data_IF_214434940216
#
_entry.id   IF_214434940216
#
_cell.length_a   1.000
_cell.length_b   1.000
_cell.length_c   1.000
_cell.angle_alpha   90.00
_cell.angle_beta   90.00
_cell.angle_gamma   90.00
#
_symmetry.space_group_name_H-M   'P 1'
#
loop_
_entity.id
_entity.type
_entity.pdbx_description
1 polymer ?
#
# COMPACT_ATOMS: atom_id res chain seq x y z
N UNK A 1 -8.13 7.99 -101.76
CA UNK A 1 -8.05 9.74 -101.55
C UNK A 1 -8.06 10.03 -100.08
N UNK A 2 -7.20 10.89 -99.93
CA UNK A 2 -6.93 12.00 -98.86
C UNK A 2 -7.16 11.98 -97.44
N UNK A 3 -6.15 11.91 -97.03
CA UNK A 3 -5.78 12.27 -95.36
C UNK A 3 -6.37 13.58 -94.41
N UNK A 4 -6.75 13.56 -93.81
CA UNK A 4 -6.09 13.08 -92.20
C UNK A 4 -7.40 13.35 -90.74
N UNK A 5 -7.17 13.00 -89.81
CA UNK A 5 -7.13 14.26 -88.88
C UNK A 5 -7.80 13.50 -87.63
N UNK A 6 -6.53 13.55 -86.56
CA UNK A 6 -6.50 13.95 -84.81
C UNK A 6 -7.63 13.80 -84.43
N UNK A 7 -8.17 12.98 -82.91
CA UNK A 7 -8.95 13.26 -82.03
C UNK A 7 -9.64 12.63 -81.32
N UNK A 8 -9.11 12.01 -79.91
CA UNK A 8 -9.76 11.74 -78.88
C UNK A 8 -10.97 10.51 -78.98
N UNK A 9 -10.49 9.34 -78.58
CA UNK A 9 -11.00 8.30 -78.13
C UNK A 9 -10.07 7.78 -76.91
N UNK A 10 -11.03 7.62 -75.61
CA UNK A 10 -10.38 6.96 -74.10
C UNK A 10 -10.28 5.32 -74.61
N UNK A 11 -9.57 5.08 -73.91
CA UNK A 11 -10.83 4.27 -72.56
C UNK A 11 -9.54 4.01 -71.55
N UNK A 12 -10.07 5.09 -69.99
CA UNK A 12 -10.07 4.37 -68.96
C UNK A 12 -11.34 3.27 -68.31
N UNK A 13 -10.48 1.64 -67.95
CA UNK A 13 -11.20 1.09 -66.61
C UNK A 13 -12.07 0.99 -66.64
N UNK A 14 -12.79 -0.42 -66.38
CA UNK A 14 -13.96 -0.84 -66.04
C UNK A 14 -13.74 -0.99 -64.69
N UNK A 15 -14.52 -0.23 -64.06
CA UNK A 15 -14.91 -0.94 -62.20
C UNK A 15 -15.41 0.40 -60.95
N UNK A 16 -16.20 0.80 -60.99
CA UNK A 16 -16.90 1.32 -59.67
C UNK A 16 -18.29 1.85 -60.31
N UNK A 17 -19.14 0.57 -59.83
CA UNK A 17 -20.37 1.23 -60.12
C UNK A 17 -20.90 1.74 -58.40
N UNK A 18 -21.04 3.23 -59.02
CA UNK A 18 -21.72 4.04 -58.11
C UNK A 18 -23.69 4.61 -58.59
N UNK A 19 -24.38 3.61 -58.95
CA UNK A 19 -25.30 4.37 -59.41
C UNK A 19 -26.62 5.51 -58.67
N UNK A 20 -26.63 6.55 -59.38
CA UNK A 20 -27.57 7.96 -58.90
C UNK A 20 -29.30 7.46 -58.61
N UNK A 21 -28.94 8.02 -57.76
CA UNK A 21 -30.96 7.67 -57.23
C UNK A 21 -32.00 8.54 -58.02
N UNK A 22 -32.57 8.37 -58.92
CA UNK A 22 -33.59 8.92 -59.55
C UNK A 22 -35.16 8.62 -58.82
N UNK A 23 -35.60 9.72 -58.50
CA UNK A 23 -36.67 10.02 -57.67
C UNK A 23 -38.04 9.36 -58.08
N UNK A 24 -38.51 8.09 -57.88
CA UNK A 24 -40.13 7.55 -58.38
C UNK A 24 -40.80 8.16 -57.23
N UNK A 25 -41.55 9.28 -57.31
CA UNK A 25 -42.92 9.39 -56.26
C UNK A 25 -43.77 8.17 -56.47
N UNK A 26 -44.09 7.16 -55.52
CA UNK A 26 -44.73 6.17 -55.34
C UNK A 26 -45.28 6.63 -53.85
N UNK A 27 -46.69 6.59 -53.60
CA UNK A 27 -47.49 6.29 -52.20
C UNK A 27 -47.10 6.65 -50.92
N UNK A 28 -47.39 7.28 -50.43
CA UNK A 28 -47.04 7.34 -48.63
C UNK A 28 -47.23 6.51 -48.15
N UNK A 29 -46.12 6.21 -47.43
CA UNK A 29 -46.02 5.11 -46.16
C UNK A 29 -46.91 5.46 -44.82
N UNK A 30 -47.95 4.99 -44.53
CA UNK A 30 -48.46 4.95 -42.81
C UNK A 30 -47.38 5.64 -42.26
N UNK A 31 -47.98 6.38 -41.89
CA UNK A 31 -46.78 7.33 -40.74
C UNK A 31 -46.28 6.21 -39.76
N UNK A 32 -45.38 5.93 -39.66
CA UNK A 32 -44.83 5.33 -38.64
C UNK A 32 -44.93 6.36 -37.15
N UNK A 33 -45.80 5.32 -35.79
CA UNK A 33 -46.00 6.56 -35.18
C UNK A 33 -45.01 6.38 -34.21
N UNK A 34 -44.02 7.31 -34.07
CA UNK A 34 -43.43 7.60 -32.96
C UNK A 34 -44.04 7.26 -31.89
N UNK A 35 -43.15 6.41 -30.58
CA UNK A 35 -43.47 6.03 -29.98
C UNK A 35 -44.12 7.43 -29.19
N UNK A 36 -45.43 7.31 -28.61
CA UNK A 36 -46.29 8.28 -27.96
C UNK A 36 -44.91 8.89 -26.84
N UNK A 37 -44.40 9.99 -26.49
CA UNK A 37 -44.04 11.04 -25.68
C UNK A 37 -44.97 10.98 -24.10
N UNK A 38 -45.51 9.77 -23.80
CA UNK A 38 -46.27 10.39 -22.56
C UNK A 38 -45.85 11.14 -21.41
N UNK A 39 -46.85 11.91 -21.83
CA UNK A 39 -46.80 13.14 -20.69
C UNK A 39 -45.56 14.24 -20.23
N UNK A 40 -45.18 14.97 -19.35
CA UNK A 40 -43.83 15.45 -19.17
C UNK A 40 -43.59 14.42 -17.61
N UNK A 41 -43.11 13.81 -18.70
CA UNK A 41 -41.70 13.10 -17.68
C UNK A 41 -41.82 13.29 -16.20
N UNK A 42 -42.19 13.23 -15.02
CA UNK A 42 -41.31 13.72 -14.05
C UNK A 42 -40.10 13.77 -13.74
N UNK A 43 -38.98 14.66 -14.18
CA UNK A 43 -37.92 14.88 -13.87
C UNK A 43 -37.50 13.97 -12.82
N UNK A 44 -37.13 12.27 -12.69
CA UNK A 44 -36.84 11.53 -12.00
C UNK A 44 -35.43 12.62 -11.34
N UNK A 45 -35.24 12.29 -9.89
CA UNK A 45 -34.86 12.86 -9.18
C UNK A 45 -32.93 12.08 -9.70
N UNK A 46 -32.21 12.73 -10.38
CA UNK A 46 -30.99 12.35 -10.64
C UNK A 46 -29.75 12.27 -9.29
N UNK A 47 -30.38 12.55 -7.80
CA UNK A 47 -29.80 12.27 -6.83
C UNK A 47 -29.22 10.94 -6.49
N UNK A 48 -28.44 10.09 -6.29
CA UNK A 48 -28.01 8.70 -6.04
C UNK A 48 -28.95 8.33 -4.43
N UNK A 49 -29.88 7.26 -4.60
CA UNK A 49 -29.96 7.02 -3.85
C UNK A 49 -28.80 6.36 -2.39
N UNK A 50 -29.49 6.00 -1.21
CA UNK A 50 -28.32 5.50 -0.03
C UNK A 50 -27.53 3.90 -0.44
N UNK A 51 -28.68 2.91 -1.19
CA UNK A 51 -27.78 2.08 -1.91
C UNK A 51 -27.16 2.35 -3.00
N UNK A 52 -27.35 3.23 -3.92
CA UNK A 52 -26.55 3.65 -4.93
C UNK A 52 -25.46 4.24 -4.47
N UNK A 53 -25.00 5.09 -3.42
CA UNK A 53 -24.07 5.57 -3.23
C UNK A 53 -23.37 4.68 -2.13
N UNK A 54 -23.61 3.43 -1.72
CA UNK A 54 -22.83 2.58 -1.09
C UNK A 54 -21.96 1.45 -2.14
N UNK A 55 -23.03 1.18 -3.22
CA UNK A 55 -22.45 0.51 -4.64
C UNK A 55 -21.24 1.30 -5.33
N UNK A 56 -21.63 2.42 -5.43
CA UNK A 56 -20.54 3.48 -5.89
C UNK A 56 -18.83 3.27 -5.09
N UNK A 57 -19.61 4.02 -3.98
CA UNK A 57 -18.16 3.71 -2.79
C UNK A 57 -17.53 2.42 -2.82
N UNK A 58 -18.29 1.27 -2.88
CA UNK A 58 -17.72 -0.02 -3.03
C UNK A 58 -16.82 -0.14 -4.21
N UNK A 59 -17.53 0.50 -5.58
CA UNK A 59 -16.56 0.16 -6.89
C UNK A 59 -15.49 0.96 -6.61
N UNK A 60 -15.53 2.33 -6.34
CA UNK A 60 -14.42 2.97 -6.06
C UNK A 60 -13.77 2.56 -5.25
N UNK A 61 -13.33 2.13 -3.75
CA UNK A 61 -12.84 1.44 -3.31
C UNK A 61 -12.00 0.83 -4.03
N UNK A 62 -12.42 -0.56 -4.79
CA UNK A 62 -11.45 -1.29 -5.65
C UNK A 62 -10.77 -0.75 -6.47
N UNK A 63 -11.55 0.11 -7.46
CA UNK A 63 -10.81 0.62 -8.84
C UNK A 63 -9.78 1.89 -7.99
N UNK A 64 -9.75 2.32 -6.77
CA UNK A 64 -9.12 3.39 -6.34
C UNK A 64 -7.61 2.05 -5.98
N UNK A 65 -8.07 1.42 -5.00
CA UNK A 65 -6.59 0.50 -4.40
C UNK A 65 -6.02 -0.37 -5.59
N UNK A 66 -6.78 -0.92 -6.82
CA UNK A 66 -5.95 -1.31 -7.66
C UNK A 66 -4.87 -0.28 -8.60
N UNK A 67 -5.50 0.92 -8.12
CA UNK A 67 -4.86 2.39 -9.64
C UNK A 67 -3.26 2.08 -8.69
N UNK A 68 -3.35 2.49 -7.30
CA UNK A 68 -2.24 2.63 -6.68
C UNK A 68 -0.98 1.29 -6.87
N UNK A 69 -1.72 0.15 -6.84
CA UNK A 69 -0.48 -0.68 -7.19
C UNK A 69 -0.42 -0.40 -8.66
N UNK A 70 -1.14 -0.29 -9.49
CA UNK A 70 -0.70 -0.12 -10.92
C UNK A 70 0.25 0.74 -10.74
N UNK A 71 -0.22 2.12 -10.31
CA UNK A 71 0.64 3.72 -10.21
C UNK A 71 1.90 3.39 -9.94
N UNK A 72 2.22 2.05 -8.59
CA UNK A 72 3.45 2.35 -8.28
C UNK A 72 4.28 1.62 -8.99
N UNK A 73 4.14 0.31 -9.57
CA UNK A 73 4.81 -0.24 -10.29
C UNK A 73 5.05 0.41 -11.02
N UNK A 74 4.16 1.31 -12.49
CA UNK A 74 5.08 1.97 -13.29
C UNK A 74 5.51 2.81 -12.39
N UNK A 75 5.86 3.47 -11.75
CA UNK A 75 6.82 4.66 -11.00
C UNK A 75 7.98 3.66 -11.02
N UNK A 76 7.95 2.70 -10.12
CA UNK A 76 9.28 1.94 -10.34
C UNK A 76 9.68 1.69 -11.46
N UNK A 77 8.99 0.98 -12.39
CA UNK A 77 9.59 1.07 -14.07
C UNK A 77 10.01 2.19 -14.59
N UNK A 78 9.70 3.37 -14.44
CA UNK A 78 9.89 4.30 -14.96
C UNK A 78 11.68 4.64 -13.79
N UNK A 79 11.48 4.60 -13.07
CA UNK A 79 12.67 4.89 -12.50
C UNK A 79 13.82 4.09 -12.18
N UNK A 80 13.90 2.61 -12.57
CA UNK A 80 14.50 1.95 -12.58
C UNK A 80 14.90 1.98 -14.21
N UNK A 81 14.34 2.15 -15.46
CA UNK A 81 14.70 2.52 -16.66
C UNK A 81 15.31 3.74 -16.70
N UNK A 82 15.12 4.94 -16.28
CA UNK A 82 16.35 6.26 -15.93
C UNK A 82 17.06 6.30 -15.08
N UNK A 83 17.54 5.42 -14.08
CA UNK A 83 18.77 5.06 -13.57
C UNK A 83 19.77 3.94 -14.43
N UNK A 84 19.44 3.34 -15.22
CA UNK A 84 19.92 2.13 -15.80
C UNK A 84 20.27 2.71 -17.54
N UNK A 85 18.95 3.37 -18.18
CA UNK A 85 19.53 3.78 -19.40
C UNK A 85 19.89 4.81 -19.72
N UNK A 86 19.80 6.41 -18.39
CA UNK A 86 20.21 7.53 -19.03
C UNK A 86 21.39 7.34 -18.91
N UNK A 87 22.50 6.88 -17.37
CA UNK A 87 23.40 6.73 -17.57
C UNK A 87 24.52 6.59 -18.65
N UNK A 88 23.52 5.52 -19.66
CA UNK A 88 24.26 4.86 -21.08
C UNK A 88 24.02 5.67 -22.07
N UNK A 89 22.99 6.56 -22.04
CA UNK A 89 22.16 7.15 -23.66
C UNK A 89 22.68 8.78 -23.32
N UNK A 90 22.34 9.09 -22.02
CA UNK A 90 22.22 10.57 -22.28
C UNK A 90 24.08 11.38 -22.14
N UNK A 91 24.88 10.57 -22.28
CA UNK A 91 26.55 11.44 -22.44
C UNK A 91 26.18 11.71 -24.04
N UNK A 92 25.64 10.83 -24.91
CA UNK A 92 25.50 11.08 -26.19
C UNK A 92 24.60 11.23 -26.62
N UNK A 93 23.59 11.69 -26.22
CA UNK A 93 22.29 12.03 -27.08
C UNK A 93 21.84 13.29 -25.98
N UNK A 94 22.32 13.79 -25.12
CA UNK A 94 21.50 14.63 -24.12
C UNK A 94 20.32 14.61 -24.26
N UNK A 95 19.46 15.45 -23.95
CA UNK A 95 18.15 15.32 -23.51
C UNK A 95 16.72 14.17 -24.67
N UNK A 96 17.68 13.58 -25.73
CA UNK A 96 16.93 12.89 -27.04
C UNK A 96 17.33 11.62 -26.14
N UNK A 97 18.21 11.38 -25.34
CA UNK A 97 18.43 10.17 -24.49
C UNK A 97 17.23 9.18 -24.80
N UNK A 98 15.96 9.10 -24.60
CA UNK A 98 15.02 8.31 -24.51
C UNK A 98 14.74 7.84 -26.06
N UNK A 99 14.63 8.66 -26.66
CA UNK A 99 14.34 8.52 -28.46
C UNK A 99 15.62 7.68 -28.83
N UNK A 100 16.76 7.69 -27.92
CA UNK A 100 18.17 6.99 -28.51
C UNK A 100 17.90 5.67 -28.01
N UNK A 101 17.43 5.56 -27.05
CA UNK A 101 17.53 4.16 -26.27
C UNK A 101 16.18 3.52 -26.78
N UNK A 102 15.02 4.27 -27.62
CA UNK A 102 14.09 3.31 -28.36
C UNK A 102 14.14 2.83 -29.64
N UNK A 103 15.13 3.69 -30.20
CA UNK A 103 15.95 3.37 -31.72
C UNK A 103 14.09 3.34 -32.49
N UNK A 104 14.81 3.06 -33.71
CA UNK A 104 13.72 3.16 -34.81
C UNK A 104 12.56 2.89 -34.68
N UNK A 105 12.67 1.38 -33.78
CA UNK A 105 11.32 0.94 -34.25
C UNK A 105 10.26 1.59 -32.91
N UNK A 106 10.69 2.77 -31.89
CA UNK A 106 9.86 3.08 -30.96
C UNK A 106 10.38 5.10 -31.46
N UNK A 107 10.62 5.28 -31.94
CA UNK A 107 10.44 6.38 -31.94
C UNK A 107 9.35 7.68 -32.05
N UNK A 108 8.52 6.61 -32.90
CA UNK A 108 7.06 7.27 -33.24
C UNK A 108 6.35 7.22 -31.77
N UNK A 109 6.51 6.17 -30.97
CA UNK A 109 5.81 6.25 -29.50
C UNK A 109 6.37 7.18 -28.50
N UNK A 110 7.97 7.10 -28.48
CA UNK A 110 8.34 8.33 -28.09
C UNK A 110 8.22 9.98 -28.01
N UNK A 111 7.51 10.19 -29.65
CA UNK A 111 7.11 10.94 -30.62
C UNK A 111 5.89 11.73 -29.62
N UNK A 112 5.19 10.05 -29.53
CA UNK A 112 3.69 10.78 -29.16
C UNK A 112 4.15 11.03 -27.73
N UNK A 113 4.91 10.66 -26.85
CA UNK A 113 5.10 11.44 -25.31
C UNK A 113 4.94 12.61 -25.23
N UNK A 114 6.47 12.87 -26.10
CA UNK A 114 6.89 14.00 -26.22
C UNK A 114 5.72 14.84 -26.54
N UNK A 115 4.74 14.83 -27.19
CA UNK A 115 3.98 15.86 -27.83
C UNK A 115 2.75 15.74 -26.70
N UNK A 116 2.22 14.82 -26.17
CA UNK A 116 1.33 14.80 -24.54
C UNK A 116 2.32 15.72 -23.43
N UNK A 117 3.59 15.20 -23.37
CA UNK A 117 4.27 16.01 -22.38
C UNK A 117 4.00 18.27 -22.58
N UNK A 118 4.50 18.45 -24.04
CA UNK A 118 4.34 19.36 -24.52
C UNK A 118 2.88 19.99 -24.28
N UNK A 119 1.39 18.97 -24.58
CA UNK A 119 0.31 19.82 -24.17
C UNK A 119 0.05 20.06 -22.63
N UNK A 120 0.48 19.09 -22.22
CA UNK A 120 0.68 19.04 -20.66
C UNK A 120 1.21 20.44 -20.07
N UNK A 121 2.43 20.66 -20.52
CA UNK A 121 3.23 22.02 -20.26
C UNK A 121 1.96 23.22 -20.79
N UNK A 122 2.07 23.34 -21.70
CA UNK A 122 1.13 24.28 -22.31
C UNK A 122 -0.37 24.46 -21.67
N UNK A 123 -1.07 23.48 -21.10
CA UNK A 123 -2.47 23.57 -20.45
C UNK A 123 -2.21 23.86 -18.90
N UNK A 124 -1.45 24.22 -18.58
CA UNK A 124 -0.63 24.27 -16.91
C UNK A 124 -0.98 23.49 -16.12
N UNK A 125 -1.43 21.77 -17.14
CA UNK A 125 -0.91 20.82 -16.28
C UNK A 125 0.12 20.69 -15.07
N UNK A 126 0.16 20.49 -13.77
CA UNK A 126 0.84 20.64 -12.92
C UNK A 126 1.64 19.39 -13.29
N UNK A 127 3.09 19.54 -13.96
CA UNK A 127 4.78 18.59 -14.12
C UNK A 127 5.19 18.95 -12.76
N UNK A 128 5.92 18.14 -12.50
CA UNK A 128 6.63 18.24 -11.30
C UNK A 128 8.05 18.71 -12.07
N UNK A 129 8.29 19.84 -12.16
CA UNK A 129 9.46 19.90 -12.61
C UNK A 129 11.18 18.66 -12.79
N UNK A 130 10.86 17.55 -11.95
CA UNK A 130 11.58 16.21 -12.14
C UNK A 130 10.65 15.64 -13.16
N UNK A 131 9.55 15.60 -13.49
CA UNK A 131 8.82 15.05 -13.99
C UNK A 131 8.85 15.23 -15.78
N UNK A 132 9.43 16.69 -15.88
CA UNK A 132 9.99 17.51 -17.17
C UNK A 132 10.64 16.33 -18.39
N UNK A 133 10.26 15.13 -18.75
CA UNK A 133 11.36 14.17 -19.38
C UNK A 133 10.02 13.20 -20.24
N UNK A 134 10.46 12.95 -21.74
CA UNK A 134 9.50 12.11 -22.07
C UNK A 134 9.71 10.46 -21.57
N UNK A 135 10.38 10.31 -20.98
CA UNK A 135 10.27 9.48 -19.96
C UNK A 135 8.84 8.57 -19.04
N UNK A 136 8.23 10.10 -18.61
CA UNK A 136 7.64 9.79 -17.19
C UNK A 136 5.70 9.65 -18.17
N UNK A 137 6.05 10.29 -19.66
CA UNK A 137 5.01 10.11 -20.55
C UNK A 137 4.28 8.32 -21.18
N UNK A 138 5.73 7.67 -20.68
CA UNK A 138 5.69 6.06 -21.45
C UNK A 138 4.47 5.32 -20.97
N UNK A 139 3.59 4.33 -21.23
CA UNK A 139 3.30 3.55 -20.78
C UNK A 139 3.60 2.14 -20.42
N UNK A 140 2.96 1.52 -19.79
CA UNK A 140 3.91 0.46 -19.29
C UNK A 140 4.52 -0.90 -20.79
N UNK A 141 3.48 -1.16 -21.81
CA UNK A 141 4.12 -1.73 -22.42
C UNK A 141 5.39 -1.09 -23.03
N UNK A 142 5.77 0.54 -23.39
CA UNK A 142 6.64 1.02 -23.97
C UNK A 142 7.76 0.49 -23.26
N UNK A 143 7.89 1.11 -21.24
CA UNK A 143 8.51 0.56 -20.59
C UNK A 143 9.07 -0.77 -20.24
N UNK A 144 8.69 -1.76 -20.54
CA UNK A 144 8.59 -2.77 -21.03
C UNK A 144 9.43 -3.15 -22.39
N UNK A 145 9.28 -2.57 -23.37
CA UNK A 145 10.17 -2.80 -24.73
C UNK A 145 11.56 -2.11 -24.64
N UNK A 146 11.64 -0.84 -23.44
CA UNK A 146 12.40 -0.16 -23.41
C UNK A 146 13.74 -1.35 -22.67
N UNK A 147 13.04 -2.19 -21.53
CA UNK A 147 14.05 -2.75 -20.60
C UNK A 147 14.53 -4.36 -21.19
N UNK A 148 13.27 -4.47 -22.00
CA UNK A 148 13.36 -5.86 -22.31
C UNK A 148 14.80 -5.74 -24.08
N UNK A 149 14.29 -4.64 -24.44
CA UNK A 149 15.70 -4.44 -25.43
C UNK A 149 17.07 -4.36 -25.35
N UNK A 150 17.17 -3.60 -24.25
CA UNK A 150 18.30 -3.58 -23.37
C UNK A 150 19.14 -4.04 -22.13
N UNK A 151 18.29 -5.23 -21.98
CA UNK A 151 18.06 -6.46 -20.65
C UNK A 151 19.83 -6.61 -20.56
N UNK A 152 20.95 -6.41 -21.17
CA UNK A 152 22.33 -6.18 -21.03
C UNK A 152 22.46 -5.40 -19.75
N UNK A 153 22.05 -4.52 -19.77
CA UNK A 153 22.09 -3.02 -18.83
C UNK A 153 21.56 -3.75 -17.85
N UNK A 154 20.42 -4.62 -17.74
CA UNK A 154 19.37 -4.59 -16.44
C UNK A 154 19.94 -5.84 -15.70
N UNK A 155 20.57 -7.15 -16.41
CA UNK A 155 20.91 -7.85 -16.09
C UNK A 155 22.20 -8.34 -14.47
N UNK A 156 22.82 -6.98 -14.09
CA UNK A 156 23.40 -6.52 -13.14
C UNK A 156 22.61 -6.55 -11.82
N UNK A 157 21.32 -6.26 -11.86
CA UNK A 157 20.86 -5.94 -11.48
C UNK A 157 19.34 -6.32 -10.67
N UNK A 158 19.11 -7.29 -12.07
CA UNK A 158 17.71 -8.74 -12.10
C UNK A 158 18.25 -9.25 -12.28
N UNK A 159 17.96 -10.59 -11.54
CA UNK A 159 18.68 -12.36 -12.00
C UNK A 159 17.53 -13.08 -12.93
N UNK A 160 16.29 -12.58 -13.45
CA UNK A 160 15.24 -13.32 -14.11
C UNK A 160 14.67 -12.86 -14.99
N UNK A 161 15.47 -12.57 -16.58
CA UNK A 161 14.58 -12.18 -17.47
C UNK A 161 12.81 -12.67 -17.65
N UNK A 162 12.98 -13.67 -17.66
CA UNK A 162 11.79 -14.71 -18.50
C UNK A 162 10.69 -14.43 -17.11
N UNK A 163 11.11 -14.28 -15.64
CA UNK A 163 10.51 -13.86 -14.97
C UNK A 163 9.86 -12.63 -14.29
N UNK A 164 10.25 -11.96 -15.08
CA UNK A 164 10.24 -10.24 -15.14
C UNK A 164 9.28 -10.12 -16.12
N UNK A 165 9.48 -10.64 -17.54
CA UNK A 165 8.53 -10.56 -18.36
C UNK A 165 6.90 -11.26 -18.26
N UNK A 166 7.32 -12.66 -17.53
CA UNK A 166 5.82 -13.05 -17.27
C UNK A 166 5.18 -12.58 -16.03
N UNK A 167 6.01 -11.42 -14.81
CA UNK A 167 5.26 -10.73 -14.28
C UNK A 167 4.19 -9.62 -15.55
N UNK A 168 5.07 -8.66 -15.83
CA UNK A 168 4.69 -7.94 -16.57
C UNK A 168 3.58 -8.12 -17.74
N UNK A 169 3.51 -9.72 -18.45
CA UNK A 169 2.39 -10.05 -19.10
C UNK A 169 1.04 -9.63 -18.13
N UNK A 170 1.19 -10.90 -16.88
CA UNK A 170 0.00 -10.88 -15.81
C UNK A 170 -0.30 -8.94 -15.38
N UNK A 171 0.33 -8.18 -15.44
CA UNK A 171 -0.05 -7.06 -14.88
C UNK A 171 -0.62 -6.30 -16.35
N UNK A 172 -0.14 -6.07 -17.12
CA UNK A 172 -0.26 -5.60 -18.54
C UNK A 172 -2.29 -6.57 -18.54
N UNK A 173 -2.78 -7.38 -18.41
CA UNK A 173 -3.82 -8.50 -18.08
C UNK A 173 -4.48 -7.51 -17.26
N UNK A 174 -4.38 -7.21 -15.92
CA UNK A 174 -4.51 -6.80 -14.90
C UNK A 174 -4.86 -5.75 -14.73
N UNK A 175 -4.01 -4.42 -15.72
CA UNK A 175 -4.32 -3.25 -16.26
C UNK A 175 -4.88 -2.77 -17.19
N UNK A 176 -5.27 -3.90 -18.17
CA UNK A 176 -6.68 -3.88 -18.56
C UNK A 176 -8.02 -4.18 -18.37
N UNK A 177 -8.25 -5.28 -17.40
CA UNK A 177 -9.50 -5.17 -16.96
C UNK A 177 -9.61 -3.97 -15.97
N UNK A 178 -8.61 -3.51 -14.89
CA UNK A 178 -9.08 -2.20 -14.27
C UNK A 178 -9.29 -1.25 -15.20
N UNK A 179 -9.05 -1.02 -16.39
CA UNK A 179 -8.89 0.55 -16.62
C UNK A 179 -10.61 0.22 -17.75
N UNK A 180 -10.67 -1.13 -18.49
CA UNK A 180 -11.99 -1.05 -18.95
C UNK A 180 -13.19 -1.73 -18.04
N UNK A 181 -13.30 -2.09 -16.60
CA UNK A 181 -14.33 -2.22 -16.12
C UNK A 181 -15.38 -1.54 -15.64
N UNK A 182 -16.35 -1.05 -15.16
CA UNK A 182 -16.79 0.08 -14.31
C UNK A 182 -16.73 -0.72 -13.21
N UNK A 183 -16.55 -1.91 -12.44
CA UNK A 183 -16.56 -2.67 -10.94
C UNK A 183 -15.66 -3.90 -11.04
N UNK A 184 -14.65 -3.86 -10.54
CA UNK A 184 -14.31 -5.05 -10.19
C UNK A 184 -14.26 -5.84 -8.91
N UNK A 185 -14.48 -6.87 -8.80
CA UNK A 185 -14.60 -8.09 -8.02
C UNK A 185 -13.27 -8.20 -6.72
N UNK A 186 -13.88 -8.39 -5.45
CA UNK A 186 -12.72 -8.93 -4.71
C UNK A 186 -11.26 -9.38 -5.11
N UNK A 187 -11.42 -10.77 -5.90
CA UNK A 187 -10.88 -11.54 -6.49
C UNK A 187 -9.90 -11.14 -7.49
N UNK A 188 -10.33 -10.17 -8.38
CA UNK A 188 -9.76 -9.72 -9.49
C UNK A 188 -8.62 -8.91 -9.00
N UNK A 189 -9.41 -7.90 -7.81
CA UNK A 189 -8.47 -6.92 -6.75
C UNK A 189 -7.20 -7.06 -6.34
N UNK A 190 -7.17 -8.64 -5.43
CA UNK A 190 -6.50 -9.61 -4.81
C UNK A 190 -5.37 -10.17 -6.06
N UNK A 191 -5.96 -10.29 -7.19
CA UNK A 191 -4.93 -10.91 -8.26
C UNK A 191 -4.03 -9.80 -8.80
N UNK A 192 -4.71 -8.67 -8.87
CA UNK A 192 -3.66 -7.39 -8.79
C UNK A 192 -3.03 -7.31 -8.21
N UNK A 193 -3.50 -7.49 -6.52
CA UNK A 193 -1.86 -7.00 -5.87
C UNK A 193 -1.06 -7.88 -5.59
N UNK A 194 -1.64 -9.24 -5.83
CA UNK A 194 -0.14 -9.91 -6.23
C UNK A 194 0.67 -10.64 -7.37
N UNK A 195 0.37 -9.89 -7.81
CA UNK A 195 0.71 -9.56 -9.41
C UNK A 195 1.55 -8.57 -9.21
N UNK A 196 0.99 -7.04 -8.68
CA UNK A 196 1.84 -6.30 -8.54
C UNK A 196 2.91 -6.23 -7.41
N UNK A 197 2.82 -6.96 -6.64
CA UNK A 197 3.70 -7.29 -5.23
C UNK A 197 4.44 -8.24 -5.71
N UNK A 198 4.73 -8.59 -6.96
CA UNK A 198 5.20 -10.00 -6.89
C UNK A 198 6.49 -9.16 -7.83
N UNK A 199 6.26 -8.49 -9.10
CA UNK A 199 6.72 -7.32 -9.76
C UNK A 199 7.88 -6.52 -9.18
N UNK A 200 7.08 -5.57 -7.73
CA UNK A 200 7.77 -4.77 -7.22
C UNK A 200 9.00 -5.91 -6.53
N UNK A 201 8.84 -6.71 -6.38
CA UNK A 201 9.81 -7.55 -5.17
C UNK A 201 11.10 -8.06 -6.48
N UNK A 202 10.69 -8.64 -7.50
CA UNK A 202 11.59 -8.58 -8.76
C UNK A 202 12.36 -7.59 -9.14
N UNK A 203 12.04 -6.46 -9.13
CA UNK A 203 12.33 -5.06 -9.55
C UNK A 203 13.21 -4.42 -8.35
N UNK A 204 12.79 -4.90 -7.26
CA UNK A 204 14.17 -4.57 -6.13
C UNK A 204 15.23 -5.74 -6.31
N UNK A 205 15.76 -6.39 -6.78
CA UNK A 205 16.46 -7.53 -6.68
C UNK A 205 15.75 -8.63 -5.35
N UNK A 206 14.74 -8.93 -5.21
CA UNK A 206 14.58 -9.62 -3.99
C UNK A 206 14.45 -9.12 -2.72
N UNK A 207 15.15 -7.75 -2.40
CA UNK A 207 15.25 -6.71 -0.76
C UNK A 207 14.87 -6.47 -0.94
N UNK A 208 13.73 -6.04 -1.77
CA UNK A 208 12.70 -4.86 -1.42
C UNK A 208 11.37 -5.63 -0.67
N UNK A 209 10.73 -5.03 0.42
CA UNK A 209 9.61 -5.19 1.53
C UNK A 209 8.76 -4.82 0.37
N UNK A 210 7.25 -5.38 -0.15
CA UNK A 210 6.40 -4.93 -0.42
C UNK A 210 5.74 -3.82 0.65
N UNK A 211 6.07 -2.19 0.09
CA UNK A 211 5.85 -1.21 0.92
C UNK A 211 4.26 -1.87 1.75
N UNK A 212 4.52 -1.73 3.00
CA UNK A 212 3.02 -2.27 4.39
C UNK A 212 2.27 -1.27 3.45
N UNK A 213 0.91 -1.69 2.86
CA UNK A 213 0.42 -0.86 2.13
C UNK A 213 0.44 0.61 1.80
N UNK A 214 1.16 0.94 0.39
CA UNK A 214 1.39 2.15 -0.02
C UNK A 214 0.20 2.73 0.57
N UNK A 215 -1.09 2.29 0.14
CA UNK A 215 -2.26 3.05 0.52
C UNK A 215 -2.63 3.67 2.32
N UNK A 216 -1.93 2.32 3.00
CA UNK A 216 -1.57 2.27 4.57
C UNK A 216 -0.83 3.81 4.83
N UNK A 217 0.35 4.20 3.72
CA UNK A 217 1.57 4.45 3.92
C UNK A 217 0.43 6.05 3.12
N UNK A 218 -0.06 6.62 2.30
CA UNK A 218 -0.49 7.59 1.48
C UNK A 218 -1.59 8.10 2.83
N UNK A 219 -2.39 7.19 3.85
CA UNK A 219 -3.27 7.73 4.64
C UNK A 219 -2.82 7.73 5.66
N UNK A 220 -1.64 7.07 6.55
CA UNK A 220 -1.09 6.97 7.70
C UNK A 220 -1.28 8.79 7.94
N UNK A 221 -0.67 9.42 7.60
CA UNK A 221 0.05 10.43 7.59
C UNK A 221 -1.46 11.55 7.82
N UNK A 222 -3.12 11.06 7.46
CA UNK A 222 -4.18 11.35 7.94
C UNK A 222 -4.38 10.86 8.86
N UNK A 223 -4.11 9.78 9.79
CA UNK A 223 -4.22 9.24 11.23
C UNK A 223 -3.11 9.22 12.15
N UNK A 224 -2.21 10.22 12.02
CA UNK A 224 -1.21 10.33 13.35
C UNK A 224 -0.61 9.16 13.09
N UNK A 225 0.18 8.53 12.58
CA UNK A 225 1.24 7.26 12.43
C UNK A 225 0.38 5.95 12.55
N UNK A 226 -1.24 5.91 12.36
CA UNK A 226 -1.78 4.83 12.55
C UNK A 226 -1.77 4.66 10.88
N UNK A 227 -1.20 3.10 10.87
CA UNK A 227 -0.81 2.47 9.84
C UNK A 227 -2.31 1.61 9.46
N UNK A 228 -2.70 0.64 10.77
CA UNK A 228 -3.92 -0.06 10.52
C UNK A 228 -3.92 -0.05 12.09
N UNK A 229 -5.44 -0.95 11.81
CA UNK A 229 -6.70 -0.91 12.66
C UNK A 229 -7.27 -2.35 12.49
N UNK A 230 -7.14 -3.08 13.75
CA UNK A 230 -8.00 -4.75 13.90
C UNK A 230 -8.55 -4.39 14.55
N UNK A 231 -9.81 -4.99 14.43
CA UNK A 231 -11.36 -5.59 14.93
C UNK A 231 -11.32 -5.68 16.65
N UNK A 232 -9.83 -6.75 16.52
CA UNK A 232 -9.38 -7.76 17.94
C UNK A 232 -8.33 -8.61 17.46
N UNK A 233 -7.41 -9.06 18.71
CA UNK A 233 -6.25 -9.28 18.80
C UNK A 233 -5.93 -10.54 17.76
N UNK A 234 -7.11 -11.07 17.75
CA UNK A 234 -6.72 -12.65 16.86
C UNK A 234 -6.39 -12.17 15.07
N UNK A 235 -7.19 -10.90 14.78
CA UNK A 235 -6.89 -10.49 13.66
C UNK A 235 -5.89 -9.54 13.89
N UNK A 236 -5.11 -9.09 14.39
CA UNK A 236 -4.03 -8.41 14.86
C UNK A 236 -2.61 -9.51 14.75
N UNK A 237 -3.09 -10.15 14.93
CA UNK A 237 -1.81 -11.67 15.40
C UNK A 237 -1.81 -12.44 13.66
N UNK A 238 -2.60 -12.26 12.92
CA UNK A 238 -2.54 -13.33 12.11
C UNK A 238 -1.92 -12.32 10.70
N UNK A 239 -1.94 -10.97 11.00
CA UNK A 239 -1.27 -9.89 10.11
C UNK A 239 0.17 -9.73 10.59
N UNK A 240 0.54 -9.01 11.84
CA UNK A 240 1.37 -8.98 12.47
C UNK A 240 1.68 -9.82 13.93
N UNK A 241 2.08 -11.17 13.87
CA UNK A 241 2.82 -12.31 14.64
C UNK A 241 3.83 -11.28 16.15
N UNK A 242 3.99 -11.49 17.04
CA UNK A 242 4.32 -10.90 17.94
C UNK A 242 6.39 -11.14 17.79
N UNK A 243 6.19 -12.36 16.63
CA UNK A 243 7.81 -12.39 15.95
C UNK A 243 7.95 -11.24 15.07
N UNK A 244 7.37 -10.60 14.16
CA UNK A 244 7.49 -10.24 13.05
C UNK A 244 7.36 -8.30 13.96
N UNK A 245 6.39 -8.21 15.14
CA UNK A 245 6.44 -7.23 15.51
C UNK A 245 8.52 -6.77 16.54
N UNK A 246 8.65 -7.91 17.21
CA UNK A 246 10.32 -7.46 18.09
C UNK A 246 11.56 -7.99 16.99
N UNK A 247 11.19 -8.35 15.25
CA UNK A 247 12.14 -8.78 14.66
C UNK A 247 13.08 -7.06 14.59
N UNK A 248 14.39 -7.53 15.07
CA UNK A 248 15.44 -6.30 14.88
C UNK A 248 15.45 -4.93 15.86
N UNK A 249 14.44 -5.72 17.04
CA UNK A 249 14.36 -4.79 17.97
C UNK A 249 15.40 -4.40 18.69
N UNK A 250 15.64 -3.49 19.22
CA UNK A 250 16.92 -2.66 19.81
C UNK A 250 16.11 -2.40 21.31
N UNK A 251 14.98 -2.08 21.00
CA UNK A 251 14.47 -1.85 22.43
C UNK A 251 12.55 -1.76 22.51
N UNK A 252 12.28 -2.36 23.64
CA UNK A 252 10.84 -3.13 23.79
C UNK A 252 10.59 -2.64 25.26
N UNK A 253 9.39 -1.45 25.53
CA UNK A 253 8.72 -1.27 25.89
C UNK A 253 7.02 -1.53 25.77
N UNK A 254 6.95 -2.24 27.41
CA UNK A 254 5.54 -2.96 27.33
C UNK A 254 5.41 -2.39 28.62
N UNK A 255 3.40 -1.58 28.17
CA UNK A 255 2.62 -1.44 29.34
C UNK A 255 1.40 -2.25 29.46
N UNK A 256 0.86 -2.91 30.57
CA UNK A 256 -0.46 -3.13 30.46
C UNK A 256 -0.86 -3.96 31.92
N UNK A 257 -1.90 -4.38 31.92
CA UNK A 257 -2.90 -5.21 32.90
C UNK A 257 -1.27 -6.09 33.37
N UNK A 258 -1.18 -7.66 32.30
CA UNK A 258 -0.75 -8.66 32.15
C UNK A 258 0.39 -8.90 31.11
N UNK A 259 -0.03 -8.42 29.89
CA UNK A 259 1.40 -8.08 28.86
C UNK A 259 0.84 -9.59 27.94
N UNK A 260 -0.20 -9.72 28.03
CA UNK A 260 -0.80 -11.35 27.95
C UNK A 260 0.08 -11.46 26.38
N UNK A 261 0.01 -10.10 24.92
CA UNK A 261 0.68 -10.53 23.78
C UNK A 261 1.80 -11.52 23.87
N UNK A 262 2.63 -10.69 25.08
CA UNK A 262 3.89 -10.76 24.54
C UNK A 262 4.09 -11.91 25.49
N UNK A 263 3.74 -12.07 26.79
CA UNK A 263 3.61 -13.32 27.89
C UNK A 263 2.99 -14.89 26.78
N UNK A 264 2.05 -14.96 26.06
CA UNK A 264 1.35 -16.10 26.11
C UNK A 264 2.19 -16.97 24.41
N UNK A 265 2.26 -15.53 23.76
CA UNK A 265 2.60 -15.62 22.35
C UNK A 265 4.29 -16.12 22.29
N UNK A 266 4.96 -15.18 22.93
CA UNK A 266 6.27 -15.15 22.78
C UNK A 266 7.02 -15.87 23.95
N UNK A 267 8.25 -16.77 23.11
CA UNK A 267 8.19 -18.08 24.58
C UNK A 267 9.77 -17.34 24.99
N UNK A 268 9.70 -17.85 26.72
CA UNK A 268 11.12 -17.36 27.34
C UNK A 268 11.95 -17.51 26.57
N UNK A 269 12.49 -18.73 25.51
CA UNK A 269 13.77 -18.79 25.04
C UNK A 269 14.12 -17.78 24.12
N UNK A 270 12.90 -17.36 23.32
CA UNK A 270 12.39 -16.19 22.51
C UNK A 270 13.09 -14.81 23.30
N UNK A 271 12.71 -14.88 24.48
CA UNK A 271 12.61 -13.41 25.06
C UNK A 271 14.43 -13.53 25.24
N UNK A 272 14.76 -14.66 25.75
CA UNK A 272 16.30 -14.31 26.33
C UNK A 272 17.06 -14.33 25.20
N UNK A 273 16.92 -14.63 23.82
CA UNK A 273 17.80 -14.65 22.84
C UNK A 273 17.64 -13.00 22.68
N UNK A 274 15.96 -12.30 22.25
CA UNK A 274 16.26 -11.38 21.86
C UNK A 274 16.63 -10.07 22.73
N UNK A 275 16.67 -10.51 24.24
CA UNK A 275 17.76 -9.67 25.03
C UNK A 275 19.32 -10.14 25.35
N UNK A 276 19.60 -11.29 24.79
CA UNK A 276 21.21 -11.08 24.81
C UNK A 276 21.60 -10.75 23.66
N UNK A 277 20.75 -10.40 22.04
CA UNK A 277 20.96 -9.89 21.06
C UNK A 277 21.52 -8.38 21.34
N UNK A 278 20.89 -7.71 21.93
CA UNK A 278 21.30 -6.61 22.85
C UNK A 278 20.10 -5.46 22.99
N UNK A 279 18.80 -6.73 22.83
CA UNK A 279 17.22 -6.13 23.01
C UNK A 279 17.81 -5.50 24.46
N UNK A 280 17.26 -4.00 24.72
CA UNK A 280 16.68 -3.14 26.34
C UNK A 280 15.32 -3.81 26.34
N UNK A 281 14.91 -4.12 27.41
CA UNK A 281 13.46 -4.75 27.59
C UNK A 281 13.09 -3.93 28.79
N UNK A 282 11.78 -3.27 29.03
CA UNK A 282 11.01 -2.86 30.02
C UNK A 282 9.82 -2.96 29.98
N UNK A 283 9.25 -3.62 31.13
CA UNK A 283 8.22 -4.17 31.26
C UNK A 283 7.39 -3.64 32.21
N UNK A 284 6.11 -3.23 32.16
CA UNK A 284 5.46 -2.52 33.50
C UNK A 284 4.32 -3.09 33.19
N UNK A 285 3.72 -4.16 34.39
CA UNK A 285 2.57 -4.66 34.72
C UNK A 285 1.49 -4.00 35.78
N UNK A 286 0.52 -4.57 35.76
CA UNK A 286 0.05 -3.62 37.01
C UNK A 286 -0.19 -4.67 38.07
N UNK A 287 0.14 -3.85 38.97
CA UNK A 287 0.09 -4.50 40.52
C UNK A 287 -0.63 -5.81 40.57
N UNK A 288 -0.84 -6.93 41.21
CA UNK A 288 -1.52 -7.76 41.44
C UNK A 288 -2.42 -7.60 42.37
N UNK A 289 -1.78 -7.20 43.30
CA UNK A 289 -2.42 -7.02 44.76
C UNK A 289 -2.95 -5.65 44.87
N UNK A 290 -3.04 -4.83 43.96
CA UNK A 290 -3.97 -3.60 43.28
C UNK A 290 -5.18 -3.64 43.40
N UNK A 291 -6.14 -2.29 43.81
CA UNK A 291 -7.49 -2.63 44.19
C UNK A 291 -7.87 -2.32 42.56
N UNK A 292 -7.37 -1.68 41.60
CA UNK A 292 -8.10 -1.84 40.44
C UNK A 292 -7.83 -2.92 39.32
N UNK A 293 -6.98 -4.08 39.79
CA UNK A 293 -7.12 -5.54 39.81
C UNK A 293 -8.48 -5.92 40.20
N UNK A 294 -8.82 -6.37 41.42
CA UNK A 294 -10.39 -6.12 41.64
C UNK A 294 -11.39 -5.54 40.79
N UNK A 295 -11.12 -4.46 40.63
CA UNK A 295 -11.87 -3.82 39.91
C UNK A 295 -12.88 -4.37 38.78
N UNK A 296 -11.54 -4.34 38.14
CA UNK A 296 -11.49 -5.10 36.67
C UNK A 296 -12.26 -6.42 36.53
N UNK A 297 -11.26 -7.23 37.25
CA UNK A 297 -12.48 -8.77 37.30
C UNK A 297 -13.81 -8.47 37.55
N UNK A 298 -14.52 -7.49 38.61
CA UNK A 298 -15.72 -7.33 38.48
C UNK A 298 -16.37 -6.73 37.04
N UNK A 299 -15.62 -6.07 36.39
CA UNK A 299 -16.50 -5.46 35.42
C UNK A 299 -16.38 -6.28 33.98
N UNK A 300 -15.32 -7.16 34.29
CA UNK A 300 -14.97 -8.15 32.98
C UNK A 300 -15.96 -9.96 33.66
N UNK A 301 -16.63 -9.78 34.63
CA UNK A 301 -17.42 -10.88 35.21
C UNK A 301 -16.10 -12.28 35.21
N UNK A 302 -14.79 -12.01 36.00
CA UNK A 302 -14.12 -12.92 36.52
C UNK A 302 -13.85 -13.54 37.88
N UNK A 303 -13.74 -14.59 37.50
CA UNK A 303 -13.37 -14.91 39.22
C UNK A 303 -12.59 -14.26 39.96
N UNK A 304 -13.11 -14.07 41.79
CA UNK A 304 -11.74 -13.61 42.86
C UNK A 304 -10.58 -14.19 42.79
N UNK A 305 -9.55 -13.03 41.78
CA UNK A 305 -8.22 -13.92 41.85
C UNK A 305 -7.62 -14.33 40.46
N UNK A 306 -8.29 -14.39 39.95
CA UNK A 306 -8.28 -15.21 38.56
C UNK A 306 -7.42 -14.19 37.66
N UNK A 307 -7.37 -12.72 37.95
CA UNK A 307 -6.88 -11.79 36.98
C UNK A 307 -5.52 -11.50 37.58
N UNK A 308 -5.53 -11.34 38.80
CA UNK A 308 -4.39 -11.12 39.93
C UNK A 308 -3.50 -12.66 39.52
N UNK A 309 -4.12 -13.67 39.60
CA UNK A 309 -2.54 -14.94 39.53
C UNK A 309 -2.39 -15.32 38.24
N UNK A 310 -3.27 -14.46 36.92
CA UNK A 310 -2.61 -14.54 35.66
C UNK A 310 -1.23 -13.67 35.60
N UNK A 311 -1.73 -12.29 36.19
CA UNK A 311 -0.52 -11.63 36.29
C UNK A 311 0.98 -11.86 36.85
N UNK A 312 0.00 -12.24 37.77
CA UNK A 312 1.59 -13.38 38.93
C UNK A 312 2.04 -13.93 37.98
N UNK A 313 1.70 -15.09 37.19
CA UNK A 313 2.13 -15.85 36.33
C UNK A 313 2.94 -15.36 35.54
N UNK A 314 2.39 -14.49 34.68
CA UNK A 314 3.41 -13.96 33.54
C UNK A 314 4.55 -12.84 34.00
N UNK A 315 4.30 -12.32 35.41
CA UNK A 315 6.08 -11.58 36.20
C UNK A 315 6.59 -12.59 36.51
N UNK A 316 6.15 -13.80 37.17
CA UNK A 316 6.94 -14.99 37.75
C UNK A 316 7.63 -15.53 35.87
N UNK A 317 6.98 -15.65 35.02
CA UNK A 317 7.64 -16.02 33.49
C UNK A 317 9.01 -15.14 32.83
N UNK A 318 8.83 -13.46 33.45
CA UNK A 318 9.44 -12.83 33.21
C UNK A 318 10.95 -12.70 33.39
N UNK A 319 10.25 -13.12 34.84
CA UNK A 319 11.56 -12.91 35.85
C UNK A 319 12.33 -13.98 35.69
N UNK A 320 11.75 -15.46 35.13
CA UNK A 320 12.89 -16.70 35.20
C UNK A 320 13.65 -16.58 33.75
N UNK A 321 13.07 -15.69 32.54
CA UNK A 321 13.90 -15.21 31.99
C UNK A 321 14.87 -14.11 32.11
N UNK A 322 14.54 -13.37 32.57
CA UNK A 322 15.92 -12.19 33.23
C UNK A 322 16.81 -12.97 34.31
N UNK A 323 16.59 -14.12 35.01
CA UNK A 323 17.15 -15.03 35.81
C UNK A 323 18.42 -15.88 34.42
N UNK A 324 18.04 -16.08 33.90
CA UNK A 324 19.37 -16.45 32.34
C UNK A 324 19.76 -15.86 31.93
N UNK A 325 19.47 -14.27 31.96
CA UNK A 325 20.56 -13.46 31.11
C UNK A 325 21.87 -12.77 31.84
N UNK A 326 22.77 -12.66 30.94
CA UNK A 326 23.87 -12.22 31.52
C UNK A 326 23.87 -10.48 32.12
N UNK A 327 23.25 -9.66 31.41
CA UNK A 327 22.90 -8.54 31.18
C UNK A 327 21.51 -8.30 31.44
N UNK A 328 21.39 -8.19 33.47
CA UNK A 328 19.82 -8.15 33.70
C UNK A 328 19.48 -6.87 33.68
N UNK A 329 20.89 -5.96 33.72
CA UNK A 329 20.04 -4.53 33.58
C UNK A 329 19.36 -4.11 32.47
N UNK A 330 19.74 -4.89 31.36
CA UNK A 330 18.80 -4.73 29.96
C UNK A 330 17.25 -4.94 30.31
N UNK A 331 16.96 -5.82 30.86
CA UNK A 331 15.50 -6.34 31.59
C UNK A 331 15.64 -5.96 32.43
N UNK A 332 14.04 -4.76 32.13
CA UNK A 332 13.58 -4.86 33.54
C UNK A 332 12.36 -4.75 33.82
N UNK A 333 11.83 -5.08 35.31
CA UNK A 333 10.25 -5.62 35.16
C UNK A 333 9.95 -4.56 36.43
N UNK A 334 8.59 -3.62 36.38
CA UNK A 334 8.08 -2.84 37.33
C UNK A 334 6.64 -2.71 37.19
N UNK A 335 5.86 -3.10 38.37
CA UNK A 335 4.26 -2.60 38.85
C UNK A 335 4.13 -1.41 38.86
N UNK A 336 3.04 -0.75 38.28
CA UNK A 336 2.20 0.44 39.02
C UNK A 336 0.76 0.00 39.77
N UNK A 337 0.17 0.53 40.28
CA UNK A 337 -0.87 0.68 41.05
C UNK A 337 -2.85 0.93 40.25
N UNK A 338 -1.84 1.98 38.97
CA UNK A 338 -3.71 2.55 38.86
C UNK A 338 -4.02 1.57 37.84
N UNK A 339 -5.23 1.56 36.93
CA UNK A 339 -6.01 1.12 36.15
C UNK A 339 -5.13 1.71 34.45
N UNK A 340 -4.17 0.97 33.96
CA UNK A 340 -3.77 1.47 32.25
C UNK A 340 -4.97 1.48 31.74
N UNK A 341 -5.27 2.76 31.11
CA UNK A 341 -6.21 3.05 29.63
C UNK A 341 -5.88 2.24 28.40
N UNK A 342 -5.24 1.44 28.41
CA UNK A 342 -4.43 0.88 27.07
C UNK A 342 -3.09 0.23 27.50
N UNK A 343 -2.87 -1.83 26.96
CA UNK A 343 -1.90 -1.98 26.66
C UNK A 343 -1.43 -1.60 25.27
N UNK A 344 0.05 -1.32 25.59
CA UNK A 344 0.91 -0.76 24.61
C UNK A 344 2.37 -1.65 24.51
N UNK A 345 2.84 -2.04 23.05
CA UNK A 345 4.07 -2.58 23.24
C UNK A 345 4.76 -1.89 21.93
N UNK A 346 5.81 -0.90 22.58
CA UNK A 346 6.48 -0.20 22.18
C UNK A 346 7.85 -0.63 21.97
N UNK A 347 8.12 -0.96 19.91
CA UNK A 347 9.48 -1.05 19.90
C UNK A 347 10.11 -0.32 19.04
N UNK A 348 11.51 -0.01 19.67
CA UNK A 348 12.41 0.91 18.42
C UNK A 348 13.86 -0.28 17.89
N UNK A 349 13.94 0.22 16.72
CA UNK A 349 14.55 -1.07 15.75
C UNK A 349 14.80 -0.64 14.60
N UNK A 350 15.68 -0.94 13.89
CA UNK A 350 16.16 -1.05 12.29
C UNK A 350 15.24 -2.54 11.55
N UNK A 351 14.35 -2.33 10.70
CA UNK A 351 14.19 -3.17 9.91
C UNK A 351 14.99 -3.34 8.79
N UNK A 352 14.91 -4.58 8.24
CA UNK A 352 16.04 -5.30 7.38
C UNK A 352 16.04 -4.35 6.19
N UNK A 353 17.35 -3.79 5.55
CA UNK A 353 17.17 -3.03 4.53
C UNK A 353 16.44 -3.56 3.50
N UNK A 354 15.50 -2.36 2.51
CA UNK A 354 14.40 -2.73 1.56
C UNK A 354 12.94 -1.88 1.81
N UNK A 355 12.62 -2.12 3.44
CA UNK A 355 11.58 -0.85 3.93
C UNK A 355 11.56 0.34 4.31
N UNK A 356 11.82 1.72 3.97
CA UNK A 356 11.61 2.59 3.67
C UNK A 356 10.75 3.25 4.73
N UNK A 357 11.95 4.38 5.65
CA UNK A 357 11.47 5.07 6.74
C UNK A 357 10.12 4.66 7.96
N UNK A 358 11.63 4.61 8.99
CA UNK A 358 10.94 4.23 10.38
C UNK A 358 10.98 2.59 10.97
N UNK A 359 11.80 2.24 11.60
CA UNK A 359 11.96 0.85 11.93
C UNK A 359 11.00 0.82 13.26
N UNK A 360 10.85 1.81 14.05
CA UNK A 360 9.95 1.77 15.53
C UNK A 360 8.51 1.79 15.21
N UNK A 361 8.04 1.02 15.86
CA UNK A 361 6.36 0.54 15.53
C UNK A 361 5.91 0.05 16.76
N UNK A 362 4.50 0.78 17.11
CA UNK A 362 3.95 0.37 18.31
C UNK A 362 2.54 -0.43 17.88
N UNK A 363 2.13 -1.17 18.82
CA UNK A 363 1.14 -2.05 19.46
C UNK A 363 0.07 -1.51 20.37
N UNK A 364 -0.98 -0.89 20.19
CA UNK A 364 -1.71 -0.31 21.34
C UNK A 364 -3.47 -0.91 21.56
N UNK A 365 -3.59 -1.12 22.29
CA UNK A 365 -4.97 -1.47 22.61
C UNK A 365 -5.74 -0.91 23.57
N UNK A 366 -6.94 -0.18 23.46
CA UNK A 366 -7.69 -0.01 24.25
C UNK A 366 -8.33 -1.02 25.06
N UNK A 367 -8.37 -0.66 26.24
CA UNK A 367 -9.25 -1.12 27.87
C UNK A 367 -10.64 -1.34 27.51
N UNK A 368 -11.31 -2.10 26.96
CA UNK A 368 -13.00 -1.52 26.72
C UNK A 368 -13.47 -2.27 28.10
N UNK A 369 -14.98 -1.41 28.24
CA UNK A 369 -15.36 -1.77 30.06
C UNK A 369 -15.56 -3.55 29.76
N UNK A 370 -16.48 -3.78 28.61
CA UNK A 370 -16.92 -5.26 29.00
C UNK A 370 -16.19 -6.04 28.07
N UNK A 371 -15.03 -6.06 27.11
CA UNK A 371 -14.27 -6.69 26.54
C UNK A 371 -12.76 -7.04 27.43
N UNK A 372 -12.62 -8.25 27.24
CA UNK A 372 -11.30 -9.43 27.37
C UNK A 372 -10.32 -8.41 26.45
N UNK A 373 -8.47 -8.71 26.91
CA UNK A 373 -8.02 -7.91 25.87
C UNK A 373 -7.77 -8.83 24.73
N UNK A 374 -8.27 -10.26 24.40
CA UNK A 374 -8.38 -10.73 23.27
C UNK A 374 -9.61 -9.92 22.17
N UNK A 375 -10.04 -9.04 22.80
CA UNK A 375 -11.63 -8.93 21.67
C UNK A 375 -11.39 -6.98 22.04
N UNK A 376 -10.62 -7.02 22.40
CA UNK A 376 -10.24 -5.03 22.48
C UNK A 376 -9.73 -4.49 20.94
N UNK A 377 -10.12 -3.78 19.87
CA UNK A 377 -9.44 -3.10 18.91
C UNK A 377 -7.90 -3.23 19.25
N UNK A 378 -6.97 -3.24 17.95
CA UNK A 378 -5.90 -2.69 18.09
C UNK A 378 -5.36 -1.93 16.84
N UNK A 379 -4.92 -0.42 17.63
CA UNK A 379 -3.99 0.08 16.48
C UNK A 379 -2.78 -0.28 15.95
N UNK A 380 -2.16 -0.31 15.16
CA UNK A 380 -0.41 -0.37 14.94
C UNK A 380 -0.42 1.20 14.47
N UNK A 381 1.04 1.27 15.07
CA UNK A 381 1.79 3.28 15.01
C UNK A 381 2.86 2.56 14.18
N UNK A 382 3.41 3.40 13.22
CA UNK A 382 4.66 3.45 12.47
C UNK A 382 5.12 4.59 12.65
N UNK A 383 6.68 5.21 13.51
CA UNK A 383 6.98 6.37 13.51
C UNK A 383 6.95 6.95 12.79
N UNK A 384 6.90 8.51 12.59
CA UNK A 384 7.40 8.67 11.07
C UNK A 384 6.15 8.49 9.96
N UNK A 385 5.46 8.05 9.87
CA UNK A 385 4.60 7.31 8.77
C UNK A 385 3.43 8.48 8.83
N UNK A 386 3.68 8.71 7.47
CA UNK A 386 3.39 10.43 6.78
C UNK A 386 3.09 11.79 8.20
N UNK A 387 4.51 11.81 8.82
CA UNK A 387 4.72 13.58 9.12
C UNK A 387 5.68 13.57 8.50
N UNK A 388 4.99 14.95 7.35
CA UNK A 388 6.04 15.81 6.40
C UNK A 388 6.99 16.07 7.11
N UNK A 389 7.95 16.36 6.03
CA UNK A 389 9.19 16.82 6.38
C UNK A 389 9.35 18.01 7.38
N UNK A 390 9.82 18.19 8.64
CA UNK A 390 9.48 19.44 9.43
C UNK A 390 8.20 19.73 10.48
N UNK A 391 7.16 18.75 10.16
CA UNK A 391 6.48 18.86 10.78
C UNK A 391 6.65 19.17 12.34
N UNK A 392 6.28 20.07 13.29
CA UNK A 392 6.31 19.99 14.43
C UNK A 392 5.24 19.65 15.13
N UNK A 393 4.80 18.57 14.98
CA UNK A 393 3.70 17.73 15.61
C UNK A 393 3.70 16.33 16.08
N UNK A 394 3.68 15.94 17.55
CA UNK A 394 4.55 14.34 17.52
C UNK A 394 2.89 13.76 17.29
N UNK A 395 3.43 12.92 16.35
CA UNK A 395 2.74 11.43 15.67
C UNK A 395 2.03 10.36 17.00
N UNK A 396 1.16 9.85 17.13
CA UNK A 396 0.82 8.83 18.35
C UNK A 396 1.69 7.96 18.92
N UNK A 397 2.45 7.88 17.84
CA UNK A 397 3.62 6.30 18.23
C UNK A 397 4.38 7.32 19.78
N UNK A 398 4.98 8.72 19.71
CA UNK A 398 5.52 9.50 20.50
C UNK A 398 4.63 10.09 21.48
N UNK A 399 3.24 10.25 21.39
CA UNK A 399 2.09 10.64 22.38
C UNK A 399 2.26 9.19 23.24
N UNK A 400 2.39 7.85 22.84
CA UNK A 400 2.57 6.70 24.12
C UNK A 400 3.81 6.34 24.04
N UNK A 401 4.60 6.46 24.33
CA UNK A 401 6.08 6.53 24.37
C UNK A 401 6.30 7.94 25.85
N UNK A 402 5.58 8.96 25.50
CA UNK A 402 5.64 10.04 26.58
C UNK A 402 4.86 8.98 27.59
N UNK A 403 3.84 8.78 27.12
CA UNK A 403 2.62 8.02 28.03
C UNK A 403 3.59 6.88 29.07
N UNK A 404 3.86 6.01 28.23
CA UNK A 404 5.04 5.19 29.02
C UNK A 404 5.92 5.70 30.27
N UNK A 405 6.73 6.61 29.72
CA UNK A 405 7.81 7.50 30.42
C UNK A 405 6.99 7.86 32.21
N UNK A 406 5.83 8.40 31.80
CA UNK A 406 5.64 9.15 32.71
C UNK A 406 4.92 7.55 33.76
N UNK A 407 4.11 6.96 33.37
CA UNK A 407 3.99 5.49 34.44
C UNK A 407 5.39 5.12 34.68
N UNK A 408 5.91 4.77 33.84
CA UNK A 408 7.74 4.09 34.09
C UNK A 408 7.91 5.14 35.47
N UNK A 409 8.45 5.86 35.68
CA UNK A 409 8.69 7.05 36.61
C UNK A 409 7.81 6.45 38.15
N UNK A 410 6.81 6.56 37.72
CA UNK A 410 5.55 6.70 39.37
C UNK A 410 5.92 5.12 39.65
N UNK A 411 6.47 4.17 38.66
CA UNK A 411 6.54 2.73 39.11
C UNK A 411 7.28 2.02 40.40
N UNK A 412 7.49 0.83 40.32
CA UNK A 412 8.03 0.14 41.73
C UNK A 412 8.73 -0.76 41.11
N UNK A 413 10.03 -1.27 40.87
CA UNK A 413 10.78 -2.43 40.37
C UNK A 413 10.16 -3.65 41.23
N UNK A 414 10.05 -4.63 40.65
CA UNK A 414 10.25 -6.42 40.64
C UNK A 414 11.25 -6.82 41.25
N UNK A 415 12.03 -6.86 42.52
CA UNK A 415 12.79 -7.40 42.64
C UNK A 415 13.00 -9.03 42.27
#
# INVERSE_FOLDING_TARGET
>A
MVVPADGRDGPENPGRSEAPTVVMRGRPPKRATVPAQGGPAEPAPLAWSADQWGLADHRVRLAGRAYVWLNLVEQRLRALVDEVLRPVYAPAHGEDWVTAAAGPAGEEWVHRAGAVREVSRRKGYLLDPADDDPLVFLTLPQLRELMVQHWPCFEPYLIDRREIELALDELEVARHVVSRNRSLSGTVLAQTERAAARLLTLLDGGSGGVPADVVEELVGGRFADVVSVHADRVRLQRELPVEDLLEGARRLDAVGIALGMLCQNYTGKRLVRLASEGCRVRLLFLNPASSAVRRRERELGLGRGELARSIEMNIMHVRRVRARLRDQGGFEIRVFDEMPRFTAYLVEGARPPGRRRSGDLGVVQPYLRRARGIESPALVLRGGAGQEPGGQEPGLLEVYREEFEGVWVDSRAVS
#
